data_IF_113837914107
#
_entry.id   IF_113837914107
#
_cell.length_a   1.000
_cell.length_b   1.000
_cell.length_c   1.000
_cell.angle_alpha   90.00
_cell.angle_beta   90.00
_cell.angle_gamma   90.00
#
_symmetry.space_group_name_H-M   'P 1'
#
loop_
_entity.id
_entity.type
_entity.pdbx_description
1 polymer ?
#
# COMPACT_ATOMS: atom_id res chain seq x y z
N UNK A 1 7.44 -19.45 -1.51
CA UNK A 1 8.65 -18.83 -1.84
C UNK A 1 8.10 -17.87 -3.84
N UNK A 2 7.62 -17.00 -3.28
CA UNK A 2 7.05 -16.15 -4.48
C UNK A 2 8.24 -14.50 -4.43
N UNK A 3 9.00 -14.49 -5.12
CA UNK A 3 9.80 -13.45 -5.74
C UNK A 3 8.80 -12.30 -6.36
N UNK A 4 8.70 -11.53 -6.23
CA UNK A 4 7.62 -10.38 -6.74
C UNK A 4 8.19 -9.85 -7.99
N UNK A 5 9.25 -10.43 -8.53
CA UNK A 5 10.16 -9.78 -9.92
C UNK A 5 9.39 -10.29 -10.99
N UNK A 6 8.95 -11.32 -10.99
CA UNK A 6 7.91 -12.12 -12.40
C UNK A 6 6.81 -10.52 -12.83
N UNK A 7 6.85 -9.94 -13.72
CA UNK A 7 5.70 -9.42 -14.06
C UNK A 7 4.33 -10.31 -13.82
N UNK A 8 3.52 -10.26 -14.24
CA UNK A 8 2.05 -11.05 -13.71
C UNK A 8 1.92 -11.82 -15.24
N UNK A 9 2.73 -12.30 -15.74
CA UNK A 9 2.77 -13.27 -16.72
C UNK A 9 1.69 -14.31 -16.95
N UNK A 10 1.92 -14.91 -15.84
CA UNK A 10 0.32 -15.82 -15.44
C UNK A 10 -0.44 -14.96 -15.96
N UNK A 11 -1.32 -13.97 -15.22
CA UNK A 11 -2.36 -13.15 -15.69
C UNK A 11 -2.32 -12.55 -16.95
N UNK A 12 -1.13 -12.29 -17.90
CA UNK A 12 -1.31 -12.31 -19.10
C UNK A 12 -1.68 -13.53 -20.03
N UNK A 13 -1.00 -14.71 -19.87
CA UNK A 13 -1.44 -15.64 -20.28
C UNK A 13 -3.32 -16.05 -20.27
N UNK A 14 -3.62 -15.73 -18.90
CA UNK A 14 -5.04 -15.85 -18.91
C UNK A 14 -5.57 -15.12 -19.67
N UNK A 15 -5.38 -13.58 -19.82
CA UNK A 15 -6.16 -12.84 -20.27
C UNK A 15 -5.92 -13.48 -22.08
N UNK A 16 -4.74 -13.78 -22.53
CA UNK A 16 -4.59 -14.53 -24.16
C UNK A 16 -5.41 -15.45 -24.10
N UNK A 17 -5.40 -16.63 -23.32
CA UNK A 17 -6.41 -17.82 -23.72
C UNK A 17 -7.75 -17.32 -23.07
N UNK A 18 -8.27 -16.50 -22.53
CA UNK A 18 -9.30 -16.15 -22.61
C UNK A 18 -9.93 -14.92 -23.22
N UNK A 19 -9.13 -14.26 -24.24
CA UNK A 19 -9.23 -13.61 -25.77
C UNK A 19 -9.50 -14.78 -26.60
N UNK A 20 -8.84 -15.80 -26.64
CA UNK A 20 -8.89 -16.86 -27.67
C UNK A 20 -9.80 -17.94 -27.53
N UNK A 21 -10.71 -17.54 -26.33
CA UNK A 21 -11.62 -18.30 -25.70
C UNK A 21 -11.38 -19.99 -25.48
N UNK A 22 -10.25 -19.83 -24.99
CA UNK A 22 -9.30 -21.41 -24.20
C UNK A 22 -9.46 -21.41 -23.12
N UNK A 23 -9.98 -20.55 -22.37
CA UNK A 23 -9.72 -20.39 -20.86
C UNK A 23 -11.34 -19.21 -20.35
N UNK A 24 -11.68 -19.60 -19.39
CA UNK A 24 -12.94 -19.32 -19.03
C UNK A 24 -12.23 -18.14 -17.56
N UNK A 25 -11.80 -17.00 -17.43
CA UNK A 25 -11.80 -16.27 -16.24
C UNK A 25 -12.77 -16.87 -14.82
N UNK A 26 -12.69 -18.02 -13.91
CA UNK A 26 -13.61 -18.23 -13.06
C UNK A 26 -13.80 -17.61 -11.87
N UNK A 27 -12.60 -16.66 -11.39
CA UNK A 27 -12.77 -16.28 -10.32
C UNK A 27 -12.18 -14.44 -10.69
N UNK A 28 -13.18 -13.72 -10.67
CA UNK A 28 -13.30 -12.08 -10.52
C UNK A 28 -12.82 -11.80 -9.10
N UNK A 29 -11.92 -10.72 -8.59
CA UNK A 29 -12.23 -10.01 -7.22
C UNK A 29 -13.07 -9.32 -7.63
N UNK A 30 -13.88 -9.37 -6.58
CA UNK A 30 -15.17 -8.54 -6.21
C UNK A 30 -15.06 -7.49 -6.21
N UNK A 31 -16.22 -6.53 -7.27
CA UNK A 31 -15.97 -4.84 -7.15
C UNK A 31 -15.63 -4.80 -5.55
N UNK A 32 -15.02 -3.81 -4.79
CA UNK A 32 -15.05 -3.07 -3.91
C UNK A 32 -16.20 -2.43 -3.63
N UNK A 33 -17.22 -2.54 -2.35
CA UNK A 33 -18.29 -1.63 -2.48
C UNK A 33 -17.65 -0.73 -1.35
N UNK A 34 -18.26 0.66 -0.96
CA UNK A 34 -18.09 1.28 -0.04
C UNK A 34 -19.38 2.42 0.27
N UNK A 35 -19.06 2.17 1.67
CA UNK A 35 -20.26 2.60 2.50
C UNK A 35 -19.59 4.03 2.92
N UNK A 36 -20.63 4.57 3.93
CA UNK A 36 -19.79 6.20 4.63
C UNK A 36 -18.80 5.76 5.97
N UNK A 37 -17.74 6.70 5.46
CA UNK A 37 -16.60 5.92 6.59
C UNK A 37 -17.11 5.93 8.04
N UNK A 38 -16.99 5.14 8.69
CA UNK A 38 -17.63 4.46 10.03
C UNK A 38 -16.36 3.69 10.98
N UNK A 39 -16.92 3.67 12.07
CA UNK A 39 -15.59 2.90 12.81
C UNK A 39 -15.13 1.51 12.20
N UNK A 40 -13.69 1.36 12.36
CA UNK A 40 -13.50 0.20 12.00
C UNK A 40 -14.42 -0.97 12.33
N UNK A 41 -15.23 -1.93 11.81
CA UNK A 41 -15.63 -3.36 12.53
C UNK A 41 -14.72 -4.44 11.83
N UNK A 42 -15.32 -5.39 12.15
CA UNK A 42 -15.21 -6.65 11.48
C UNK A 42 -15.83 -6.91 10.67
N UNK A 43 -17.02 -6.67 9.85
CA UNK A 43 -17.49 -6.34 7.98
C UNK A 43 -16.22 -5.64 7.38
N UNK A 44 -15.87 -4.08 8.30
CA UNK A 44 -14.68 -3.19 7.57
C UNK A 44 -13.39 -4.23 7.12
N UNK A 45 -13.21 -4.87 8.48
CA UNK A 45 -11.94 -5.67 8.09
C UNK A 45 -12.42 -7.10 7.68
N UNK A 46 -13.12 -7.53 7.04
CA UNK A 46 -13.10 -8.50 5.92
C UNK A 46 -13.76 -8.22 4.53
N UNK A 47 -14.36 -7.14 4.42
CA UNK A 47 -14.24 -6.32 3.33
C UNK A 47 -12.87 -6.07 2.94
N UNK A 48 -12.10 -5.45 3.88
CA UNK A 48 -10.34 -4.92 3.71
C UNK A 48 -9.78 -6.15 3.11
N UNK A 49 -9.39 -7.26 4.08
CA UNK A 49 -8.75 -8.53 3.93
C UNK A 49 -9.52 -9.18 1.77
N UNK A 50 -10.57 -9.07 1.80
CA UNK A 50 -11.77 -9.96 1.30
C UNK A 50 -10.87 -9.15 -0.75
N UNK A 51 -10.61 -7.28 -0.35
CA UNK A 51 -10.23 -6.37 -1.17
C UNK A 51 -8.47 -5.64 -1.01
N UNK A 52 -7.89 -7.05 -0.62
CA UNK A 52 -6.66 -6.82 -0.23
C UNK A 52 -5.62 -5.73 -1.27
N UNK A 53 -6.04 -6.14 -2.63
CA UNK A 53 -5.44 -5.81 -4.13
C UNK A 53 -5.55 -4.21 -4.14
N UNK A 54 -6.80 -4.36 -3.49
CA UNK A 54 -7.27 -2.29 -4.50
C UNK A 54 -7.24 -1.93 -3.05
N UNK A 55 -7.07 -2.01 -2.11
CA UNK A 55 -6.73 -1.43 -0.55
C UNK A 55 -5.23 -1.08 -1.04
N UNK A 56 -4.21 -2.02 -1.44
CA UNK A 56 -2.50 -2.00 -2.01
C UNK A 56 -2.46 -0.77 -3.17
N UNK A 57 -3.29 -0.95 -3.98
CA UNK A 57 -3.39 0.26 -5.23
C UNK A 57 -3.82 1.12 -4.88
N UNK A 58 -4.71 1.43 -4.08
CA UNK A 58 -5.21 2.68 -3.50
C UNK A 58 -4.28 3.58 -2.68
N UNK A 59 -3.48 2.33 -1.77
CA UNK A 59 -2.66 2.73 -1.13
C UNK A 59 -1.40 3.24 -1.56
N UNK A 60 -0.55 2.67 -2.93
CA UNK A 60 0.31 3.67 -3.51
C UNK A 60 -0.43 4.53 -4.63
N UNK A 61 -1.34 5.35 -4.66
CA UNK A 61 -1.69 5.83 -5.59
C UNK A 61 -2.06 7.07 -4.49
N UNK A 62 -1.88 7.39 -2.85
CA UNK A 62 -2.19 7.72 -2.00
C UNK A 62 -0.67 8.67 -1.68
N UNK A 63 0.20 7.25 -1.62
CA UNK A 63 1.88 7.06 -1.27
C UNK A 63 2.72 7.81 -2.33
N UNK A 64 2.15 7.60 -3.83
CA UNK A 64 2.66 8.56 -5.06
C UNK A 64 2.27 9.81 -5.09
N UNK A 65 1.13 10.46 -4.39
CA UNK A 65 0.71 11.62 -4.03
C UNK A 65 1.77 11.87 -2.92
N UNK A 66 2.56 12.14 -2.03
CA UNK A 66 3.18 11.70 -1.03
C UNK A 66 4.67 11.86 -1.29
N UNK A 67 4.71 11.10 -2.14
CA UNK A 67 6.31 10.79 -2.92
C UNK A 67 6.90 12.73 -3.59
N UNK A 68 5.37 12.77 -4.53
CA UNK A 68 5.83 13.96 -5.22
C UNK A 68 5.48 15.41 -4.52
N UNK A 69 4.92 15.48 -3.44
CA UNK A 69 5.19 16.51 -2.56
C UNK A 69 6.46 16.71 -1.99
N UNK A 70 6.65 15.68 -1.71
CA UNK A 70 8.17 15.72 -0.97
C UNK A 70 9.33 15.95 -1.71
N UNK A 71 9.28 15.23 -2.66
CA UNK A 71 10.52 15.52 -3.59
C UNK A 71 10.62 16.50 -4.18
N UNK A 72 9.12 17.36 -4.46
CA UNK A 72 9.51 18.68 -4.87
C UNK A 72 10.08 19.73 -3.34
N UNK A 73 9.60 19.19 -2.19
CA UNK A 73 10.39 20.12 -1.14
C UNK A 73 11.66 19.68 -1.04
N UNK A 74 12.23 18.42 -1.14
CA UNK A 74 13.59 18.22 -1.00
C UNK A 74 14.38 18.51 -2.25
N UNK A 75 13.71 18.94 -3.36
CA UNK A 75 14.62 19.38 -4.59
C UNK A 75 15.40 20.59 -4.34
N UNK A 76 14.46 21.30 -3.40
CA UNK A 76 14.82 22.79 -3.37
C UNK A 76 16.21 22.83 -1.69
N UNK A 77 15.68 21.65 -0.74
CA UNK A 77 16.57 21.81 0.27
C UNK A 77 17.56 20.76 0.41
N UNK A 78 17.44 19.97 -0.10
CA UNK A 78 18.40 18.52 -0.23
C UNK A 78 18.40 17.68 -1.59
N UNK A 79 18.83 18.74 -2.38
CA UNK A 79 18.81 17.93 -4.24
C UNK A 79 19.66 16.59 -3.90
N UNK A 80 20.84 16.45 -3.55
CA UNK A 80 20.95 15.13 -3.65
C UNK A 80 20.33 14.21 -3.24
N UNK A 81 19.45 14.43 -1.63
CA UNK A 81 18.66 13.20 -1.23
C UNK A 81 17.53 12.69 -2.18
N UNK A 82 16.78 14.34 -2.59
CA UNK A 82 15.54 14.01 -3.89
C UNK A 82 16.53 13.45 -4.82
N UNK A 83 18.07 13.05 -5.56
CA UNK A 83 18.02 12.78 -6.90
C UNK A 83 18.34 10.94 -6.05
N UNK A 84 18.71 10.44 -5.25
CA UNK A 84 18.66 9.32 -4.41
C UNK A 84 17.10 8.73 -4.51
N UNK A 85 16.06 9.47 -3.50
CA UNK A 85 14.51 9.32 -3.76
C UNK A 85 14.24 9.02 -5.42
N UNK A 86 14.94 9.85 -6.27
CA UNK A 86 14.03 9.87 -7.36
C UNK A 86 14.77 8.34 -8.45
N UNK A 87 15.89 8.11 -8.20
CA UNK A 87 16.43 6.86 -8.67
C UNK A 87 15.95 5.38 -8.40
N UNK A 88 15.86 5.73 -6.82
CA UNK A 88 14.79 4.52 -6.16
C UNK A 88 13.49 4.49 -6.08
N UNK A 89 12.48 5.55 -7.27
CA UNK A 89 11.02 5.73 -7.15
C UNK A 89 10.47 4.72 -7.26
N UNK A 90 11.19 3.34 -7.99
CA UNK A 90 10.72 2.42 -9.08
C UNK A 90 10.15 1.37 -7.68
N UNK A 91 11.37 1.38 -7.36
CA UNK A 91 11.42 -0.06 -5.68
C UNK A 91 10.62 1.08 -4.17
N UNK A 92 10.58 2.04 -4.31
CA UNK A 92 9.90 2.86 -3.19
C UNK A 92 7.87 2.70 -3.25
N UNK A 93 7.85 3.13 -4.75
CA UNK A 93 6.27 3.17 -4.64
C UNK A 93 5.90 1.89 -4.90
N UNK A 94 6.54 0.54 -5.24
CA UNK A 94 6.33 -0.80 -5.52
C UNK A 94 6.10 -1.46 -4.44
N UNK A 95 7.35 -1.29 -3.16
CA UNK A 95 7.16 -1.73 -1.82
C UNK A 95 8.14 -2.79 -1.84
N UNK A 96 9.54 -2.73 -2.77
CA UNK A 96 10.32 -3.72 -2.93
C UNK A 96 11.38 -3.47 -1.60
N UNK A 97 11.46 -4.52 -1.29
CA UNK A 97 12.70 -4.47 0.23
C UNK A 97 14.09 -4.44 -0.49
N UNK A 98 14.93 -2.67 0.00
CA UNK A 98 15.91 -2.72 -0.45
C UNK A 98 16.55 -3.35 0.81
N UNK A 99 18.21 -3.72 0.11
CA UNK A 99 19.27 -4.24 0.41
C UNK A 99 20.61 -4.00 0.26
N UNK A 100 21.23 -4.27 1.28
CA UNK A 100 22.90 -3.73 1.24
C UNK A 100 22.93 -1.75 1.32
N UNK A 101 23.82 -1.27 0.06
CA UNK A 101 24.01 0.23 0.26
C UNK A 101 22.70 0.63 0.02
N UNK A 102 21.33 0.03 -0.90
CA UNK A 102 20.45 0.94 -1.23
C UNK A 102 19.47 1.39 0.28
N UNK A 103 19.13 0.36 0.37
CA UNK A 103 18.36 0.45 1.77
C UNK A 103 19.29 1.65 3.01
N UNK A 104 20.72 1.34 2.84
CA UNK A 104 21.20 2.51 3.38
C UNK A 104 21.14 4.28 2.82
N UNK A 105 21.04 4.11 1.88
CA UNK A 105 20.68 5.16 0.85
C UNK A 105 19.34 5.93 1.00
N UNK A 106 18.28 4.67 1.34
CA UNK A 106 17.16 5.28 1.18
C UNK A 106 16.71 5.58 2.82
N UNK A 107 17.23 4.93 4.16
CA UNK A 107 17.52 4.95 5.07
C UNK A 107 17.73 6.85 5.45
N UNK A 108 19.08 6.91 4.83
CA UNK A 108 19.58 8.43 5.05
C UNK A 108 19.15 9.50 4.17
N UNK A 109 18.18 9.16 2.94
CA UNK A 109 17.17 10.20 2.11
C UNK A 109 15.80 10.39 3.24
N UNK A 110 15.53 9.72 3.67
CA UNK A 110 14.28 9.52 4.35
C UNK A 110 14.60 10.56 5.61
N UNK A 111 15.34 10.75 6.51
CA UNK A 111 15.45 11.33 7.85
C UNK A 111 14.97 12.82 7.37
N UNK A 112 15.07 13.31 5.87
CA UNK A 112 14.77 14.56 5.43
C UNK A 112 13.50 14.37 5.12
N UNK A 113 12.73 13.73 5.37
CA UNK A 113 11.14 13.39 4.58
C UNK A 113 10.26 12.51 5.71
N UNK A 114 10.06 13.14 6.53
CA UNK A 114 9.10 12.49 8.02
C UNK A 114 7.85 11.94 7.16
N UNK A 115 7.15 12.78 6.28
CA UNK A 115 6.20 12.07 5.62
C UNK A 115 6.12 11.11 4.81
N UNK A 116 7.29 10.95 3.82
CA UNK A 116 7.65 10.13 3.19
C UNK A 116 8.05 8.81 4.06
N UNK A 117 8.84 8.96 5.19
CA UNK A 117 9.32 7.65 6.02
C UNK A 117 8.23 7.11 6.57
N UNK A 118 6.69 8.02 7.40
CA UNK A 118 5.92 7.51 7.58
C UNK A 118 5.04 6.64 6.71
N UNK A 119 4.84 7.21 5.35
CA UNK A 119 3.85 6.93 4.70
C UNK A 119 4.42 5.31 3.65
N UNK A 120 5.62 5.14 4.18
CA UNK A 120 6.45 3.55 3.84
C UNK A 120 6.15 3.23 4.66
N UNK A 121 6.43 3.38 6.26
CA UNK A 121 6.25 2.00 7.12
C UNK A 121 4.89 1.96 7.19
N UNK A 122 4.03 2.66 7.46
CA UNK A 122 2.65 2.57 7.56
C UNK A 122 1.88 1.47 6.38
N UNK A 123 3.07 1.64 5.34
CA UNK A 123 2.50 0.81 3.90
C UNK A 123 3.06 -0.57 4.50
N UNK A 124 4.01 -1.03 5.27
CA UNK A 124 4.68 -2.26 5.24
C UNK A 124 3.88 -2.84 6.45
N UNK A 125 3.46 -2.04 7.26
CA UNK A 125 2.65 -2.59 8.66
C UNK A 125 0.96 -3.06 8.15
N UNK A 126 0.74 -2.67 6.73
CA UNK A 126 -0.33 -2.81 6.32
C UNK A 126 -0.35 -3.75 5.37
N UNK A 127 0.62 -4.18 4.83
CA UNK A 127 1.06 -5.31 4.36
C UNK A 127 1.10 -6.99 5.27
N UNK A 128 2.17 -6.46 6.33
CA UNK A 128 2.66 -7.22 7.33
C UNK A 128 0.87 -7.75 7.99
N UNK A 129 -0.17 -6.96 7.71
CA UNK A 129 -1.08 -7.76 8.28
C UNK A 129 -2.12 -8.83 7.06
N UNK A 130 -1.46 -8.42 5.91
CA UNK A 130 -2.26 -10.14 5.12
C UNK A 130 -1.34 -11.36 5.12
N UNK A 131 -0.11 -11.48 6.01
CA UNK A 131 0.97 -11.99 5.72
C UNK A 131 0.69 -12.83 7.61
N UNK A 132 0.06 -12.23 7.99
CA UNK A 132 -0.39 -12.88 9.45
C UNK A 132 -1.57 -14.02 9.40
N UNK A 133 -0.92 -15.38 8.66
CA UNK A 133 -2.22 -16.48 8.45
C UNK A 133 -2.61 -16.90 10.19
N UNK A 134 -1.91 -16.86 11.11
CA UNK A 134 -1.98 -17.63 12.56
C UNK A 134 -3.12 -16.36 13.59
N UNK A 135 -2.79 -15.09 13.10
CA UNK A 135 -3.48 -14.07 13.75
C UNK A 135 -4.90 -13.89 14.04
N UNK A 136 -5.44 -13.87 15.44
CA UNK A 136 -7.05 -13.72 15.17
C UNK A 136 -7.58 -12.49 14.68
N UNK A 137 -8.92 -13.76 14.38
CA UNK A 137 -9.61 -11.96 13.89
C UNK A 137 -10.07 -10.15 14.45
N UNK A 138 -10.20 -10.76 16.10
CA UNK A 138 -9.80 -9.62 16.91
C UNK A 138 -8.74 -8.92 17.10
N UNK A 139 -7.55 -9.77 16.95
CA UNK A 139 -6.08 -9.19 17.25
C UNK A 139 -5.87 -8.42 15.45
N UNK A 140 -6.50 -8.75 14.56
CA UNK A 140 -6.04 -8.09 12.81
C UNK A 140 -7.06 -7.09 13.10
N UNK A 141 -8.10 -7.33 13.70
CA UNK A 141 -9.22 -6.06 13.75
C UNK A 141 -8.74 -4.90 14.65
N UNK A 142 -8.12 -4.77 16.08
CA UNK A 142 -7.38 -4.34 16.72
C UNK A 142 -6.30 -3.70 15.73
N UNK A 143 -5.44 -4.60 15.09
CA UNK A 143 -4.20 -3.80 14.30
C UNK A 143 -4.63 -3.23 13.40
N UNK A 144 -6.03 -3.09 12.48
CA UNK A 144 -6.30 -2.36 11.65
C UNK A 144 -6.82 -0.95 12.26
N UNK A 145 -7.45 -0.69 13.29
CA UNK A 145 -7.93 -0.12 14.21
C UNK A 145 -6.67 0.98 14.48
N UNK A 146 -5.68 0.51 14.55
CA UNK A 146 -4.70 1.25 15.37
C UNK A 146 -3.88 1.37 14.22
N UNK A 147 -4.05 0.99 13.17
CA UNK A 147 -3.43 1.51 11.60
C UNK A 147 -3.94 2.81 11.26
N UNK A 148 -5.24 2.92 11.31
CA UNK A 148 -6.35 4.04 11.33
C UNK A 148 -6.36 4.98 11.85
N UNK A 149 -5.81 5.17 13.50
CA UNK A 149 -5.67 5.88 14.36
C UNK A 149 -4.08 5.97 14.36
N UNK A 150 -3.29 5.68 13.54
CA UNK A 150 -1.85 6.35 13.64
C UNK A 150 -2.26 7.14 11.94
N UNK A 151 -2.39 6.59 11.29
CA UNK A 151 -2.71 7.13 9.94
C UNK A 151 -3.37 8.53 10.55
N UNK A 152 -4.71 9.30 10.75
CA UNK A 152 -4.90 9.71 11.38
C UNK A 152 -3.96 10.99 12.12
N UNK A 153 -3.28 10.14 13.31
CA UNK A 153 -2.30 10.93 14.14
C UNK A 153 -1.05 11.61 13.14
N UNK A 154 -0.68 11.03 12.00
CA UNK A 154 0.75 11.23 11.33
C UNK A 154 0.42 12.37 10.84
N UNK A 155 -0.08 13.68 10.74
CA UNK A 155 -0.32 14.48 10.16
C UNK A 155 -0.01 14.61 9.13
N UNK A 156 0.08 13.29 7.76
CA UNK A 156 0.28 13.07 6.72
C UNK A 156 -1.10 13.46 5.73
N UNK A 157 -1.82 14.35 5.04
CA UNK A 157 -2.71 14.30 4.48
C UNK A 157 -3.79 13.04 3.53
N UNK A 158 -2.55 12.86 2.59
CA UNK A 158 -3.20 11.63 1.56
C UNK A 158 -3.02 9.70 2.96
N UNK A 159 -1.87 9.92 4.11
CA UNK A 159 -2.21 8.98 4.90
C UNK A 159 -4.14 9.29 5.86
N UNK A 160 -3.98 10.20 5.81
CA UNK A 160 -5.46 10.28 6.61
C UNK A 160 -6.94 10.34 5.62
N UNK A 161 -6.56 10.44 4.30
CA UNK A 161 -7.57 10.74 3.37
C UNK A 161 -7.74 8.91 3.02
N UNK A 162 -6.54 8.41 3.09
CA UNK A 162 -6.56 6.85 3.10
C UNK A 162 -7.45 6.22 3.95
N UNK A 163 -7.34 6.46 5.26
CA UNK A 163 -7.47 5.77 6.64
C UNK A 163 -9.13 5.81 6.43
N UNK A 164 -9.57 7.14 6.28
CA UNK A 164 -11.28 7.30 6.11
C UNK A 164 -11.58 6.65 4.77
N UNK A 165 -11.12 6.76 3.85
CA UNK A 165 -11.57 6.01 2.65
C UNK A 165 -11.09 4.16 3.36
N UNK A 166 -10.30 3.51 3.82
CA UNK A 166 -10.18 2.47 4.12
C UNK A 166 -11.30 2.13 5.32
N UNK A 167 -12.22 2.75 5.95
CA UNK A 167 -13.14 3.11 6.77
C UNK A 167 -14.31 2.96 6.03
N UNK A 168 -14.41 2.96 4.98
CA UNK A 168 -15.61 3.17 3.93
C UNK A 168 -15.47 1.89 3.60
N UNK A 169 -14.38 0.49 3.35
CA UNK A 169 -14.95 -0.46 3.15
C UNK A 169 -16.60 -1.17 3.71
N UNK A 170 -16.71 -1.94 2.86
CA UNK A 170 -17.93 -2.35 3.21
C UNK A 170 -18.05 -4.27 2.69
N UNK A 171 -19.00 -4.96 3.42
CA UNK A 171 -18.81 -6.26 2.90
C UNK A 171 -20.73 -6.02 1.51
N UNK A 172 -20.69 -6.75 1.18
CA UNK A 172 -22.04 -7.24 0.35
C UNK A 172 -22.75 -6.97 0.72
#
# INVERSE_FOLDING_TARGET
SSKWYEFDIGWFYICILSALGLATVKKVAPKPRFAQPRAVDLDTLHAVIGNRYDVLSRYAKSLKKTYAHELERLRRWSPRDAEVLRSLRRGLLRGQAFAGAESHKVAEALKHSRALDIALAMRHELAALWERSSASKEQLLRQLQDWCRRAEASGVAPLVDFSQRLRSYATA
#
